data_IF_006243094439
#
_entry.id   IF_006243094439
#
_cell.length_a   1.000
_cell.length_b   1.000
_cell.length_c   1.000
_cell.angle_alpha   90.00
_cell.angle_beta   90.00
_cell.angle_gamma   90.00
#
_symmetry.space_group_name_H-M   'P 1'
#
loop_
_entity.id
_entity.type
_entity.pdbx_description
1 polymer ?
#
# COMPACT_ATOMS: atom_id res chain seq x y z
N UNK A 1 -48.14 -2.38 -10.79
CA UNK A 1 -47.81 -1.09 -10.70
C UNK A 1 -46.97 -0.99 -9.11
N UNK A 2 -47.92 -1.75 -7.99
CA UNK A 2 -46.81 -2.22 -7.01
C UNK A 2 -46.42 -3.58 -7.30
N UNK A 3 -46.60 -4.15 -7.69
CA UNK A 3 -46.20 -5.76 -7.66
C UNK A 3 -44.20 -5.50 -8.51
N UNK A 4 -44.15 -4.91 -9.94
CA UNK A 4 -43.14 -4.06 -10.77
C UNK A 4 -42.24 -3.62 -9.89
N UNK A 5 -42.65 -2.80 -8.87
CA UNK A 5 -41.67 -1.68 -7.78
C UNK A 5 -40.92 -2.73 -6.72
N UNK A 6 -41.08 -4.03 -6.28
CA UNK A 6 -40.88 -4.76 -5.21
C UNK A 6 -39.93 -6.19 -6.35
N UNK A 7 -40.11 -6.26 -7.51
CA UNK A 7 -39.10 -7.06 -8.04
C UNK A 7 -38.11 -5.85 -8.97
N UNK A 8 -37.92 -4.98 -9.23
CA UNK A 8 -37.01 -4.04 -8.97
C UNK A 8 -35.88 -3.71 -8.18
N UNK A 9 -36.62 -3.46 -6.53
CA UNK A 9 -35.71 -3.29 -5.83
C UNK A 9 -35.34 -4.98 -5.25
N UNK A 10 -35.93 -5.97 -5.26
CA UNK A 10 -35.21 -6.87 -5.03
C UNK A 10 -34.16 -7.19 -6.07
N UNK A 11 -33.93 -7.27 -7.21
CA UNK A 11 -32.86 -7.34 -7.89
C UNK A 11 -31.90 -6.16 -7.92
N UNK A 12 -31.85 -4.93 -7.42
CA UNK A 12 -31.16 -4.08 -7.13
C UNK A 12 -30.45 -4.84 -5.69
N UNK A 13 -31.04 -5.05 -4.58
CA UNK A 13 -30.52 -5.49 -3.40
C UNK A 13 -29.83 -6.95 -3.87
N UNK A 14 -29.87 -7.55 -4.43
CA UNK A 14 -29.19 -9.02 -5.24
C UNK A 14 -27.77 -8.70 -5.90
N UNK A 15 -27.94 -7.58 -6.62
CA UNK A 15 -26.79 -6.99 -7.56
C UNK A 15 -25.85 -6.34 -6.63
N UNK A 16 -26.48 -5.44 -5.95
CA UNK A 16 -25.33 -4.59 -4.72
C UNK A 16 -25.02 -6.13 -3.81
N UNK A 17 -25.48 -6.84 -3.64
CA UNK A 17 -25.05 -7.92 -2.56
C UNK A 17 -23.82 -8.76 -3.09
N UNK A 18 -24.43 -8.99 -4.50
CA UNK A 18 -23.20 -9.80 -5.61
C UNK A 18 -21.97 -8.52 -5.53
N UNK A 19 -21.73 -7.44 -6.13
CA UNK A 19 -20.66 -7.02 -6.05
C UNK A 19 -20.18 -6.42 -5.01
N UNK A 20 -20.59 -6.78 -3.64
CA UNK A 20 -19.86 -6.38 -2.57
C UNK A 20 -19.26 -7.24 -1.99
N UNK A 21 -19.97 -8.57 -2.52
CA UNK A 21 -19.48 -10.29 -1.94
C UNK A 21 -18.24 -10.25 -3.05
N UNK A 22 -18.29 -10.30 -4.18
CA UNK A 22 -16.96 -10.04 -5.24
C UNK A 22 -15.68 -8.98 -4.71
N UNK A 23 -16.18 -8.19 -3.97
CA UNK A 23 -15.43 -6.85 -3.71
C UNK A 23 -14.64 -6.80 -2.34
N UNK A 24 -15.34 -8.13 -1.66
CA UNK A 24 -14.50 -8.86 -0.52
C UNK A 24 -13.57 -9.77 -0.71
N UNK A 25 -14.02 -10.53 -2.04
CA UNK A 25 -13.47 -11.85 -2.41
C UNK A 25 -12.06 -11.07 -3.46
N UNK A 26 -12.49 -10.32 -3.88
CA UNK A 26 -11.28 -9.55 -4.61
C UNK A 26 -10.69 -9.07 -3.53
N UNK A 27 -10.50 -8.26 -2.40
CA UNK A 27 -9.73 -7.53 -1.49
C UNK A 27 -8.88 -8.90 -1.07
N UNK A 28 -9.57 -9.95 -0.44
CA UNK A 28 -9.15 -10.89 0.39
C UNK A 28 -8.09 -11.92 -0.43
N UNK A 29 -8.35 -12.07 -2.00
CA UNK A 29 -7.38 -12.69 -2.59
C UNK A 29 -6.31 -11.91 -3.10
N UNK A 30 -6.25 -10.39 -3.50
CA UNK A 30 -5.61 -10.03 -3.74
C UNK A 30 -4.34 -9.65 -2.00
N UNK A 31 -5.29 -9.56 -0.97
CA UNK A 31 -4.54 -9.27 0.15
C UNK A 31 -3.81 -10.94 0.46
N UNK A 32 -4.23 -12.05 -0.21
CA UNK A 32 -3.90 -13.32 0.02
C UNK A 32 -2.76 -13.73 -0.52
N UNK A 33 -2.16 -13.28 -1.37
CA UNK A 33 -1.40 -13.28 -2.20
C UNK A 33 -0.10 -12.41 -1.91
N UNK A 34 -0.23 -11.22 -0.99
CA UNK A 34 0.59 -10.55 -0.76
C UNK A 34 1.09 -11.22 0.75
N UNK A 35 0.65 -12.12 0.79
CA UNK A 35 0.78 -13.01 2.44
C UNK A 35 1.66 -14.30 2.45
N UNK A 36 2.13 -14.35 1.04
CA UNK A 36 3.12 -15.69 1.06
C UNK A 36 4.52 -15.01 0.50
N UNK A 37 5.34 -14.39 1.71
CA UNK A 37 6.72 -14.66 1.77
C UNK A 37 7.19 -13.79 2.66
N UNK A 38 6.75 -13.29 3.79
CA UNK A 38 7.46 -12.79 5.16
C UNK A 38 7.37 -14.10 6.28
N UNK A 39 8.33 -14.61 6.09
CA UNK A 39 9.41 -15.50 7.25
C UNK A 39 10.10 -14.82 7.42
N UNK A 40 10.04 -14.20 9.04
CA UNK A 40 11.22 -13.25 9.03
C UNK A 40 12.00 -13.64 9.87
N UNK A 41 12.71 -14.62 9.45
CA UNK A 41 14.28 -15.75 9.55
C UNK A 41 14.90 -15.88 8.19
N UNK A 42 14.87 -15.32 7.36
CA UNK A 42 15.63 -15.76 6.10
C UNK A 42 16.31 -13.86 5.43
N UNK A 43 15.62 -13.26 5.83
CA UNK A 43 15.54 -11.45 5.53
C UNK A 43 17.48 -11.22 5.54
N UNK A 44 18.58 -12.07 6.34
CA UNK A 44 19.58 -11.82 6.02
C UNK A 44 20.37 -12.53 4.37
N UNK A 45 19.84 -13.12 4.02
CA UNK A 45 20.49 -14.15 2.69
C UNK A 45 19.65 -13.36 1.43
N UNK A 46 19.00 -12.62 1.59
CA UNK A 46 18.09 -11.97 0.13
C UNK A 46 18.63 -10.54 0.52
N UNK A 47 19.95 -10.25 1.46
CA UNK A 47 20.59 -9.07 0.80
C UNK A 47 20.93 -8.78 -0.12
N UNK A 48 21.21 -9.49 -1.08
CA UNK A 48 22.00 -9.80 -2.37
C UNK A 48 21.17 -9.74 -3.91
N UNK A 49 19.55 -9.69 -4.01
CA UNK A 49 18.52 -10.69 -4.80
C UNK A 49 17.34 -9.58 -5.08
N UNK A 50 17.66 -8.42 -5.64
CA UNK A 50 17.22 -7.47 -5.79
C UNK A 50 16.42 -7.21 -6.94
N UNK A 51 15.59 -8.35 -7.09
CA UNK A 51 14.93 -8.94 -8.32
C UNK A 51 14.44 -8.46 -9.37
N UNK A 52 14.56 -7.73 -10.11
CA UNK A 52 14.17 -6.23 -11.19
C UNK A 52 12.86 -7.73 -11.97
N UNK A 53 12.23 -7.47 -11.44
CA UNK A 53 10.48 -7.82 -12.47
C UNK A 53 10.71 -7.50 -13.96
N UNK A 54 10.82 -8.03 -14.86
CA UNK A 54 10.59 -7.58 -16.34
C UNK A 54 9.85 -7.41 -16.75
N UNK A 55 9.32 -6.23 -16.77
CA UNK A 55 8.00 -5.03 -16.93
C UNK A 55 7.61 -3.87 -15.87
N UNK A 56 8.66 -3.62 -14.83
CA UNK A 56 8.38 -2.66 -13.89
C UNK A 56 8.18 -0.98 -14.48
N UNK A 57 7.22 -0.24 -13.77
CA UNK A 57 7.70 0.69 -14.50
C UNK A 57 8.53 2.02 -13.82
N UNK A 58 9.57 2.44 -14.30
CA UNK A 58 10.42 2.96 -13.41
C UNK A 58 9.83 3.81 -12.08
N UNK A 59 9.11 4.41 -12.29
CA UNK A 59 8.07 4.90 -11.52
C UNK A 59 7.71 4.53 -9.68
N UNK A 60 7.59 3.31 -10.19
CA UNK A 60 7.12 2.48 -9.30
C UNK A 60 8.65 1.57 -8.25
N UNK A 61 9.63 1.74 -9.00
CA UNK A 61 11.28 1.63 -8.90
C UNK A 61 11.30 2.77 -7.01
N UNK A 62 10.90 3.98 -7.74
CA UNK A 62 11.41 5.18 -7.17
C UNK A 62 10.70 5.09 -6.26
N UNK A 63 9.49 4.53 -5.85
CA UNK A 63 8.40 4.96 -4.88
C UNK A 63 8.63 3.33 -4.10
N UNK A 64 9.46 2.21 -4.19
CA UNK A 64 9.64 0.75 -3.36
C UNK A 64 10.95 1.66 -2.83
N UNK A 65 12.27 1.79 -3.21
CA UNK A 65 13.44 2.52 -3.08
C UNK A 65 13.05 3.34 -1.61
N UNK A 66 12.03 4.63 -1.93
CA UNK A 66 12.16 5.66 -0.64
C UNK A 66 11.23 4.90 0.63
N UNK A 67 9.91 3.95 0.32
CA UNK A 67 9.73 3.20 1.12
C UNK A 67 10.84 2.31 1.91
N UNK A 68 11.62 1.23 1.33
CA UNK A 68 12.59 0.75 1.99
C UNK A 68 13.66 1.77 2.82
N UNK A 69 13.83 2.60 2.30
CA UNK A 69 14.78 3.73 2.56
C UNK A 69 13.83 4.05 4.26
N UNK A 70 12.47 4.60 4.24
CA UNK A 70 11.64 4.65 5.55
C UNK A 70 11.69 3.70 6.30
N UNK A 71 11.48 2.51 5.78
CA UNK A 71 11.63 0.94 6.75
C UNK A 71 13.29 1.15 7.78
N UNK A 72 13.56 1.61 6.81
CA UNK A 72 15.36 1.09 7.62
C UNK A 72 15.76 2.39 8.33
N UNK A 73 15.23 3.80 8.23
CA UNK A 73 14.96 4.81 9.26
C UNK A 73 14.70 4.54 10.47
N UNK A 74 13.15 4.28 10.21
CA UNK A 74 12.24 3.76 11.37
C UNK A 74 12.83 2.63 12.24
N UNK A 75 13.11 1.96 11.37
CA UNK A 75 14.01 0.52 12.45
C UNK A 75 15.69 1.08 13.23
N UNK A 76 16.01 1.98 12.45
CA UNK A 76 17.55 2.36 13.49
C UNK A 76 17.18 3.09 14.35
N UNK A 77 15.77 4.13 14.48
CA UNK A 77 15.67 5.06 15.25
C UNK A 77 14.38 4.15 16.60
N UNK A 78 14.82 2.77 16.41
CA UNK A 78 13.81 1.95 17.53
C UNK A 78 12.24 2.11 17.42
N UNK A 79 11.80 2.70 16.53
CA UNK A 79 10.29 2.65 15.95
C UNK A 79 10.38 1.67 15.60
N UNK A 80 9.50 0.52 16.55
CA UNK A 80 8.91 -0.29 15.89
C UNK A 80 7.53 -0.26 14.66
N UNK A 81 7.77 -0.77 13.36
CA UNK A 81 6.56 -0.87 12.65
C UNK A 81 5.66 -1.28 13.03
N UNK A 82 4.60 -1.01 13.92
CA UNK A 82 3.54 -1.69 14.17
C UNK A 82 2.31 -1.30 13.21
N UNK A 83 2.93 -0.38 12.45
CA UNK A 83 2.32 0.67 11.63
C UNK A 83 2.45 -0.15 10.19
N UNK A 84 1.48 -0.37 9.35
CA UNK A 84 1.46 -0.65 8.17
C UNK A 84 1.95 0.48 6.88
N UNK A 85 3.11 0.82 6.52
CA UNK A 85 3.34 1.68 5.66
C UNK A 85 3.79 1.50 4.30
N UNK A 86 3.26 1.46 3.27
CA UNK A 86 3.04 1.22 1.85
C UNK A 86 3.64 2.27 1.04
N UNK A 87 4.56 2.71 0.07
CA UNK A 87 4.44 4.03 -0.98
C UNK A 87 4.04 3.41 -2.91
N UNK A 88 3.19 4.23 -3.01
CA UNK A 88 3.10 3.66 -4.75
C UNK A 88 3.53 5.42 -5.04
N UNK A 89 2.99 5.17 -6.61
CA UNK A 89 2.99 5.91 -8.00
C UNK A 89 2.16 6.41 -7.97
N UNK A 90 0.99 7.12 -8.00
CA UNK A 90 0.22 8.22 -8.24
C UNK A 90 -0.15 8.23 -10.14
N UNK A 91 -1.67 8.64 -9.99
CA UNK A 91 -1.49 9.35 -11.67
C UNK A 91 -0.97 10.33 -11.88
N UNK A 92 -0.14 10.09 -12.94
CA UNK A 92 0.94 11.79 -13.31
C UNK A 92 2.56 11.44 -12.52
N UNK A 93 2.88 10.52 -11.87
CA UNK A 93 3.93 9.96 -11.50
C UNK A 93 4.52 11.08 -9.79
N UNK A 94 3.27 11.20 -9.16
CA UNK A 94 3.33 11.74 -7.67
C UNK A 94 3.70 10.61 -6.85
N UNK A 95 4.33 10.53 -5.86
CA UNK A 95 4.71 9.79 -4.57
C UNK A 95 3.10 9.90 -3.79
N UNK A 96 2.41 8.13 -3.17
CA UNK A 96 1.55 7.81 -2.60
C UNK A 96 2.18 7.24 -1.44
N UNK A 97 1.80 7.94 -0.43
CA UNK A 97 2.10 7.44 1.09
C UNK A 97 0.77 7.31 1.91
N UNK A 98 1.53 5.52 2.19
CA UNK A 98 -0.20 5.03 2.79
C UNK A 98 -0.02 4.64 4.08
N UNK A 99 -0.79 4.78 5.06
CA UNK A 99 -0.36 4.41 6.47
C UNK A 99 -1.64 3.75 6.95
N UNK A 100 -1.82 2.89 7.43
CA UNK A 100 -2.14 1.92 7.91
C UNK A 100 -4.13 1.93 6.93
N UNK A 101 -3.70 1.76 5.55
CA UNK A 101 -5.07 2.52 4.83
C UNK A 101 -5.41 3.68 4.17
N UNK A 102 -4.77 4.29 5.05
CA UNK A 102 -5.02 5.83 4.62
C UNK A 102 -4.27 6.10 3.83
N UNK A 103 -4.21 7.09 2.58
CA UNK A 103 -3.38 7.87 1.25
C UNK A 103 -3.21 9.42 1.88
N UNK A 104 -1.96 9.18 2.22
CA UNK A 104 -1.18 10.98 1.89
C UNK A 104 -0.90 11.05 0.90
N UNK A 105 -0.97 12.38 -0.04
CA UNK A 105 -0.60 13.06 -0.81
C UNK A 105 0.56 13.93 -1.03
N UNK A 106 0.52 14.64 0.32
CA UNK A 106 1.43 15.25 1.11
C UNK A 106 2.14 14.90 1.87
N UNK A 107 3.48 14.84 2.18
CA UNK A 107 4.13 14.49 3.83
C UNK A 107 3.68 15.35 4.59
N UNK A 108 3.21 16.16 4.80
CA UNK A 108 2.77 17.07 5.91
C UNK A 108 1.41 16.92 6.34
N UNK A 109 0.94 15.82 5.93
CA UNK A 109 -0.88 15.34 6.26
C UNK A 109 -0.32 14.10 6.98
N UNK A 110 0.65 13.55 6.99
CA UNK A 110 0.97 12.47 7.58
C UNK A 110 0.97 13.02 9.09
N UNK A 111 -0.01 12.66 9.81
CA UNK A 111 -0.50 12.57 11.54
C UNK A 111 0.75 12.61 12.44
N UNK A 112 1.64 11.24 12.01
CA UNK A 112 2.47 10.17 12.69
C UNK A 112 3.84 11.27 12.30
N UNK A 113 4.35 12.23 13.43
CA UNK A 113 5.96 13.11 13.10
C UNK A 113 6.62 12.11 13.24
N UNK A 114 6.55 11.02 13.66
CA UNK A 114 8.11 9.65 13.52
C UNK A 114 7.90 9.83 11.73
N UNK A 115 6.99 9.06 11.07
CA UNK A 115 6.39 8.85 9.88
C UNK A 115 7.18 9.95 9.00
N UNK A 116 6.24 10.86 9.20
CA UNK A 116 6.85 12.44 8.89
C UNK A 116 7.86 12.50 8.46
N UNK A 117 8.79 12.23 9.64
CA UNK A 117 10.63 13.04 9.33
C UNK A 117 10.88 12.00 9.00
N UNK A 118 10.80 10.51 8.83
CA UNK A 118 11.44 9.26 8.60
C UNK A 118 11.12 9.69 6.69
N UNK A 119 9.64 9.53 6.32
CA UNK A 119 9.69 10.29 4.97
C UNK A 119 10.78 11.12 4.28
N UNK A 120 10.07 11.85 5.07
CA UNK A 120 10.91 13.44 4.68
C UNK A 120 12.60 13.84 4.68
N UNK A 121 12.78 12.62 5.72
CA UNK A 121 14.78 12.27 5.42
C UNK A 121 14.81 11.50 4.37
N UNK A 122 13.81 10.46 4.15
CA UNK A 122 14.59 9.36 2.83
C UNK A 122 13.99 9.78 1.38
N UNK A 123 13.25 10.93 1.28
CA UNK A 123 13.49 12.07 -0.01
C UNK A 123 14.12 12.75 -0.28
N UNK A 124 14.65 13.51 0.77
CA UNK A 124 15.35 13.93 0.91
C UNK A 124 16.82 13.72 0.31
N UNK A 125 17.35 12.25 0.97
CA UNK A 125 18.60 11.25 0.72
C UNK A 125 18.15 11.33 -1.18
N UNK A 126 17.47 10.48 -1.46
CA UNK A 126 16.83 10.32 -3.27
C UNK A 126 17.03 11.57 -3.81
N UNK A 127 16.94 12.07 -3.29
CA UNK A 127 17.18 13.54 -4.22
C UNK A 127 18.14 14.68 -4.29
N UNK A 128 19.32 13.36 -3.56
CA UNK A 128 20.98 13.91 -3.71
C UNK A 128 21.59 13.18 -4.41
#
# INVERSE_FOLDING_TARGET
MIEDFSQLATVAIMTAAILLFLFIVWNLIVRSRRSRGFKSGEALEQIMDARIEKGEKPAAIISEQIEEKVKEILKIEGKILEREIDFATGPGGSLEIWIEGTCYKEIDEIPHEDIRTAVKKAVDEFNR
#
